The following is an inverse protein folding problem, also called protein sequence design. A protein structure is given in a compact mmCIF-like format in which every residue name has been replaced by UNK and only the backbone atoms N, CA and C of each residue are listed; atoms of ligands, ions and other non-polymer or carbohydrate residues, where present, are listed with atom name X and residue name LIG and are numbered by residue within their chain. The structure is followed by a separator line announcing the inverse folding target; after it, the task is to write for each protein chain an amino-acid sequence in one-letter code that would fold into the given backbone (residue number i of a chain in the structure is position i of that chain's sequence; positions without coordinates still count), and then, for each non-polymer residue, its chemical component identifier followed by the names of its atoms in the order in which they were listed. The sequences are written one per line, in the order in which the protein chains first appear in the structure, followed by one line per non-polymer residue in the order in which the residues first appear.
data_IF_735978635918
#
_entry.id   IF_735978635918
#
_cell.length_a   1.000
_cell.length_b   1.000
_cell.length_c   1.000
_cell.angle_alpha   90.00
_cell.angle_beta   90.00
_cell.angle_gamma   90.00
#
_symmetry.space_group_name_H-M   'P 1'
#
loop_
_entity.id
_entity.type
_entity.pdbx_description
1 polymer ?
#
# COMPACT_ATOMS: atom_id res chain seq x y z
N UNK A 1 5.37 12.58 -8.92
CA UNK A 1 4.23 12.60 -8.12
C UNK A 1 4.31 13.77 -7.16
N UNK A 2 3.30 14.30 -6.93
CA UNK A 2 3.14 15.03 -5.29
C UNK A 2 2.87 14.49 -4.24
N UNK A 3 3.69 14.50 -3.40
CA UNK A 3 3.79 14.78 -1.59
C UNK A 3 2.70 14.80 -0.91
N UNK A 4 1.47 15.69 -1.58
CA UNK A 4 0.65 16.42 -1.20
C UNK A 4 -0.90 15.42 -1.62
N UNK A 5 -0.53 14.26 -2.52
CA UNK A 5 -1.26 13.50 -3.11
C UNK A 5 -1.46 12.25 -3.32
N UNK A 6 -2.04 11.60 -2.69
CA UNK A 6 -3.84 11.39 -2.83
C UNK A 6 -4.00 12.76 -1.51
N UNK A 7 -5.03 13.23 -1.25
CA UNK A 7 -5.39 14.37 -0.20
C UNK A 7 -5.67 13.28 1.15
N UNK A 8 -4.11 13.79 2.47
CA UNK A 8 -4.82 12.86 3.35
C UNK A 8 -5.87 12.44 4.33
N UNK A 9 -6.93 13.98 3.96
CA UNK A 9 -8.17 13.34 4.33
C UNK A 9 -9.02 12.21 4.06
N UNK A 10 -8.85 12.48 2.60
CA UNK A 10 -9.73 11.07 1.76
C UNK A 10 -9.13 9.80 2.37
N UNK A 11 -7.47 9.73 2.55
CA UNK A 11 -7.17 8.24 2.99
C UNK A 11 -7.51 8.31 4.66
N UNK A 12 -7.68 9.48 5.55
CA UNK A 12 -7.58 8.95 6.81
C UNK A 12 -9.53 8.21 6.79
N UNK A 13 -10.19 9.07 5.76
CA UNK A 13 -12.01 8.58 5.88
C UNK A 13 -11.85 6.95 5.73
N UNK A 14 -10.74 6.24 4.62
CA UNK A 14 -10.90 4.94 4.59
C UNK A 14 -10.21 3.67 5.61
N UNK A 15 -9.75 4.64 6.59
CA UNK A 15 -9.22 4.12 7.51
C UNK A 15 -9.21 4.25 9.20
N UNK A 16 -11.03 4.92 9.40
CA UNK A 16 -11.13 4.77 11.11
C UNK A 16 -10.49 6.37 11.35
N UNK A 17 -10.31 6.97 10.70
CA UNK A 17 -8.93 8.27 11.25
C UNK A 17 -8.17 8.21 11.76
N UNK A 18 -7.42 7.05 11.81
CA UNK A 18 -6.18 6.24 12.58
C UNK A 18 -5.26 6.35 11.45
N UNK A 19 -4.44 7.39 12.03
CA UNK A 19 -2.81 7.66 11.00
C UNK A 19 -2.17 5.84 11.23
N UNK A 20 -2.39 5.47 12.38
CA UNK A 20 -1.12 4.60 12.53
C UNK A 20 -1.70 3.45 11.31
N UNK A 21 -2.86 3.04 11.59
CA UNK A 21 -3.23 2.36 10.61
C UNK A 21 -3.28 2.45 9.24
N UNK A 22 -3.56 3.93 8.44
CA UNK A 22 -3.43 3.90 7.57
C UNK A 22 -1.55 3.41 7.01
N UNK A 23 -0.83 3.87 7.76
CA UNK A 23 0.70 3.60 7.51
C UNK A 23 1.37 2.41 7.41
N UNK A 24 0.15 1.64 8.58
CA UNK A 24 0.55 0.36 8.40
C UNK A 24 -0.21 -0.78 7.01
N UNK A 25 -1.49 -0.03 6.20
CA UNK A 25 -1.82 -0.62 5.63
C UNK A 25 -0.79 -0.48 4.50
N UNK A 26 -0.71 1.03 4.02
CA UNK A 26 0.17 1.46 3.32
C UNK A 26 1.09 1.24 2.75
N UNK A 27 2.06 0.71 3.90
CA UNK A 27 3.19 -0.19 3.89
C UNK A 27 3.52 -1.23 3.60
N UNK A 28 2.29 -1.60 4.34
CA UNK A 28 2.42 -3.35 4.52
C UNK A 28 1.85 -3.44 2.53
N UNK A 29 1.53 -2.80 1.83
CA UNK A 29 0.63 -3.11 0.45
C UNK A 29 2.10 -2.42 -0.64
N UNK A 30 2.89 -1.44 -0.29
CA UNK A 30 3.67 -1.28 -0.97
C UNK A 30 4.97 -2.16 -0.69
N UNK A 31 5.32 -3.32 0.11
CA UNK A 31 6.07 -3.80 0.15
C UNK A 31 5.35 -5.25 -0.76
N UNK A 32 4.57 -5.79 -0.55
CA UNK A 32 3.52 -6.44 -1.66
C UNK A 32 3.99 -5.88 -2.83
N UNK A 33 3.75 -5.02 -3.74
CA UNK A 33 4.03 -4.37 -4.77
C UNK A 33 5.52 -4.27 -5.01
N UNK A 34 6.48 -4.39 -4.19
CA UNK A 34 7.85 -4.04 -4.19
C UNK A 34 8.19 -5.54 -4.60
N UNK A 35 7.55 -6.59 -3.83
CA UNK A 35 7.88 -8.14 -3.65
C UNK A 35 7.15 -8.16 -4.92
N UNK A 36 6.40 -8.12 -5.80
CA UNK A 36 5.81 -8.32 -7.08
C UNK A 36 6.75 -8.01 -8.10
N UNK A 37 6.86 -6.60 -8.25
CA UNK A 37 7.60 -5.83 -8.85
C UNK A 37 9.28 -6.77 -9.24
N UNK A 38 9.92 -6.93 -8.08
CA UNK A 38 11.45 -7.99 -8.14
C UNK A 38 11.11 -9.43 -8.44
N UNK A 39 10.23 -10.16 -8.19
CA UNK A 39 9.99 -11.16 -8.92
C UNK A 39 9.51 -11.52 -10.55
N UNK A 40 8.55 -10.30 -10.74
CA UNK A 40 8.66 -10.09 -12.14
C UNK A 40 9.85 -10.01 -13.01
N UNK A 41 10.51 -8.65 -12.34
CA UNK A 41 12.05 -8.71 -13.02
C UNK A 41 12.88 -9.67 -13.24
N UNK A 42 13.12 -10.90 -11.44
CA UNK A 42 13.83 -11.53 -11.59
C UNK A 42 13.48 -13.21 -12.67
N UNK A 43 11.82 -12.97 -12.96
CA UNK A 43 11.19 -13.81 -13.93
C UNK A 43 12.18 -13.29 -15.59
N UNK A 44 11.83 -12.23 -15.29
CA UNK A 44 12.29 -11.61 -17.22
C UNK A 44 13.73 -11.45 -16.91
N UNK A 45 14.61 -11.77 -16.15
CA UNK A 45 15.97 -11.69 -16.49
C UNK A 45 16.74 -13.12 -16.72
N UNK A 46 15.68 -14.31 -16.28
CA UNK A 46 15.65 -15.62 -16.40
C UNK A 46 15.56 -15.80 -18.17
N UNK A 47 15.00 -15.10 -19.10
CA UNK A 47 14.25 -15.38 -20.30
C UNK A 47 15.17 -14.55 -21.39
N UNK A 48 15.58 -13.69 -21.25
CA UNK A 48 15.68 -12.25 -22.23
C UNK A 48 17.38 -11.91 -21.69
N UNK A 49 18.63 -11.76 -22.80
CA UNK A 49 19.78 -11.52 -22.94
C UNK A 49 19.17 -9.93 -23.17
N UNK A 50 18.36 -8.82 -22.47
CA UNK A 50 18.65 -7.84 -23.43
C UNK A 50 18.08 -6.61 -22.16
N UNK A 51 18.82 -5.72 -22.31
CA UNK A 51 19.13 -4.54 -20.87
C UNK A 51 18.28 -3.35 -20.66
N UNK A 52 17.10 -3.41 -21.43
CA UNK A 52 16.33 -2.44 -21.66
C UNK A 52 14.84 -2.39 -21.09
N UNK A 53 14.62 -3.35 -19.98
CA UNK A 53 13.56 -3.33 -19.25
C UNK A 53 13.26 -2.91 -17.86
N UNK A 54 14.69 -2.80 -17.53
CA UNK A 54 15.31 -2.48 -16.26
C UNK A 54 14.58 -0.69 -15.75
N UNK A 55 14.90 -0.04 -16.56
CA UNK A 55 14.90 1.31 -15.92
C UNK A 55 13.82 1.73 -15.99
N UNK A 56 12.54 1.62 -16.75
CA UNK A 56 11.13 2.46 -16.66
C UNK A 56 10.23 2.28 -15.47
N UNK A 57 10.13 0.55 -14.99
CA UNK A 57 9.66 0.34 -14.15
C UNK A 57 9.98 0.98 -12.32
N UNK A 58 11.54 0.83 -12.26
CA UNK A 58 12.07 0.70 -11.06
C UNK A 58 11.64 2.58 -10.15
N UNK A 59 11.21 3.34 -11.06
CA UNK A 59 10.85 4.52 -10.43
C UNK A 59 9.80 4.93 -10.14
N UNK A 60 8.95 3.97 -9.84
CA UNK A 60 7.75 4.48 -9.47
C UNK A 60 7.28 4.25 -7.77
N UNK A 61 7.16 5.09 -7.37
CA UNK A 61 7.08 5.29 -5.85
C UNK A 61 5.79 4.47 -5.01
N UNK A 62 6.47 3.11 -4.63
CA UNK A 62 5.37 2.04 -4.70
C UNK A 62 4.12 2.35 -3.38
N UNK A 63 4.83 3.77 -2.18
CA UNK A 63 3.98 4.40 -1.04
C UNK A 63 3.16 4.70 -1.95
N UNK A 64 3.33 5.94 -2.71
CA UNK A 64 2.24 6.52 -3.60
C UNK A 64 1.10 5.38 -4.31
N UNK A 65 1.74 4.75 -4.80
CA UNK A 65 0.70 3.60 -5.81
C UNK A 65 -0.43 3.06 -4.35
N UNK A 66 0.35 2.23 -3.17
CA UNK A 66 -0.60 2.37 -2.10
C UNK A 66 -1.67 3.09 -2.07
N UNK A 67 -1.06 4.02 -1.35
CA UNK A 67 -2.03 5.70 -1.61
C UNK A 67 -3.17 5.32 -2.37
N UNK A 68 -3.31 5.41 -3.54
CA UNK A 68 -3.78 5.49 -4.66
C UNK A 68 -4.74 4.50 -4.68
N UNK A 69 -4.73 3.43 -4.70
CA UNK A 69 -5.20 2.24 -4.35
C UNK A 69 -6.31 2.17 -2.91
N UNK A 70 -5.79 2.88 -1.74
CA UNK A 70 -6.67 3.20 -0.67
C UNK A 70 -7.35 3.96 -0.74
N UNK A 71 -7.55 5.18 -1.23
CA UNK A 71 -8.13 6.13 -2.28
C UNK A 71 -9.33 5.74 -3.03
N UNK A 72 -8.94 4.91 -4.08
CA UNK A 72 -9.97 4.25 -4.95
C UNK A 72 -10.42 3.15 -4.36
N UNK A 73 -10.46 1.93 -3.74
CA UNK A 73 -11.18 1.53 -2.61
C UNK A 73 -10.98 0.57 -2.73
N UNK A 74 -9.73 0.20 -3.97
CA UNK A 74 -9.28 -1.38 -4.28
C UNK A 74 -8.51 -2.38 -3.19
N UNK A 75 -8.10 -1.55 -1.90
CA UNK A 75 -7.71 -2.14 -0.94
C UNK A 75 -8.24 -1.80 0.18
N UNK A 76 -8.54 -2.47 0.96
CA UNK A 76 -8.70 -2.27 2.80
C UNK A 76 -8.13 -3.18 3.70
N UNK A 77 -8.69 -2.93 4.62
CA UNK A 77 -8.70 -4.10 6.08
C UNK A 77 -9.31 -4.68 6.71
N UNK A 78 -9.02 -5.82 7.33
CA UNK A 78 -9.73 -7.00 7.73
C UNK A 78 -10.44 -6.01 9.32
N UNK A 79 -11.65 -5.64 9.00
CA UNK A 79 -11.60 -4.66 10.56
C UNK A 79 -12.25 -5.75 11.65
N UNK A 80 -12.72 -6.86 11.52
CA UNK A 80 -13.09 -7.60 12.74
C UNK A 80 -11.48 -7.84 13.54
N UNK A 81 -10.32 -8.64 12.02
CA UNK A 81 -8.97 -9.02 13.04
C UNK A 81 -8.50 -7.62 13.23
N UNK A 82 -8.69 -6.39 13.03
CA UNK A 82 -8.18 -4.95 13.22
C UNK A 82 -8.78 -4.70 14.92
N UNK A 83 -9.97 -4.46 14.80
CA UNK A 83 -10.49 -4.59 16.38
C UNK A 83 -10.32 -5.40 17.41
N UNK A 84 -10.14 -6.54 17.01
CA UNK A 84 -9.31 -8.26 18.00
C UNK A 84 -7.92 -7.94 18.23
N UNK A 85 -7.41 -7.12 17.27
CA UNK A 85 -6.04 -6.84 17.64
C UNK A 85 -6.05 -5.17 18.71
N UNK A 86 -6.79 -4.37 18.59
CA UNK A 86 -7.09 -3.44 19.81
C UNK A 86 -7.36 -3.69 21.18
N UNK A 87 -8.06 -4.40 21.34
CA UNK A 87 -7.89 -5.72 22.54
C UNK A 87 -9.59 -4.99 23.55
N UNK A 88 -9.44 -3.53 23.42
CA UNK A 88 -10.74 -3.25 24.17
C UNK A 88 -12.30 -2.61 23.41
N UNK A 89 -13.23 -3.16 24.03
CA UNK A 89 -14.39 -2.57 24.04
C UNK A 89 -14.30 -1.45 25.14
N UNK A 90 -14.65 -0.24 24.07
CA UNK A 90 -14.96 1.03 24.71
C UNK A 90 -16.28 0.88 25.55
N UNK A 91 -16.05 0.60 27.19
CA UNK A 91 -17.56 0.23 27.65
C UNK A 91 -18.52 1.44 27.16
N UNK A 92 -19.44 1.29 26.75
CA UNK A 92 -20.53 2.24 26.60
C UNK A 92 -20.72 2.93 27.57
N UNK A 93 -20.87 4.33 28.06
CA UNK A 93 -21.41 5.05 28.81
C UNK A 93 -22.59 5.39 28.77
#
# INVERSE_FOLDING_TARGET
MSVVKPCIDDLLEKTDHNRFLLASLASKRACDINSMLRGQHNRVLAVQDVDDITIGLSGADTISMAMDEIVDGDISYDEARYEKALGHKVAEA
#
